data_IF_252549838476
#
_entry.id   IF_252549838476
#
_cell.length_a   1.000
_cell.length_b   1.000
_cell.length_c   1.000
_cell.angle_alpha   90.00
_cell.angle_beta   90.00
_cell.angle_gamma   90.00
#
_symmetry.space_group_name_H-M   'P 1'
#
loop_
_entity.id
_entity.type
_entity.pdbx_description
1 polymer ?
#
# COMPACT_ATOMS: atom_id res chain seq x y z
N UNK A 1 16.39 -23.37 -18.91
CA UNK A 1 14.59 -22.72 -18.98
C UNK A 1 14.37 -22.51 -17.61
N UNK A 2 14.52 -23.25 -16.33
CA UNK A 2 14.27 -22.95 -14.85
C UNK A 2 14.88 -21.25 -15.07
N UNK A 3 16.33 -21.09 -14.76
CA UNK A 3 16.87 -19.98 -14.61
C UNK A 3 16.21 -18.90 -15.35
N UNK A 4 15.80 -18.96 -16.46
CA UNK A 4 15.51 -17.76 -17.28
C UNK A 4 13.93 -17.51 -16.91
N UNK A 5 13.16 -18.43 -16.57
CA UNK A 5 11.90 -17.98 -15.93
C UNK A 5 11.87 -18.09 -14.52
N UNK A 6 13.12 -18.03 -13.50
CA UNK A 6 13.78 -17.45 -11.74
C UNK A 6 13.70 -15.67 -12.24
N UNK A 7 14.44 -15.70 -13.42
CA UNK A 7 14.69 -14.10 -13.84
C UNK A 7 13.45 -13.51 -13.89
N UNK A 8 12.91 -14.18 -15.32
CA UNK A 8 11.75 -13.08 -15.22
C UNK A 8 10.83 -13.20 -13.97
N UNK A 9 10.48 -13.91 -13.46
CA UNK A 9 9.30 -14.17 -12.34
C UNK A 9 10.02 -12.84 -11.18
N UNK A 10 11.81 -12.79 -11.08
CA UNK A 10 11.94 -11.72 -10.18
C UNK A 10 11.92 -10.60 -10.61
N UNK A 11 12.20 -10.27 -12.08
CA UNK A 11 11.78 -9.20 -12.10
C UNK A 11 10.13 -8.56 -12.38
N UNK A 12 9.46 -9.16 -12.92
CA UNK A 12 8.00 -8.77 -13.00
C UNK A 12 7.75 -8.57 -11.37
N UNK A 13 8.01 -9.75 -10.27
CA UNK A 13 7.37 -9.38 -8.79
C UNK A 13 8.18 -7.81 -8.79
N UNK A 14 8.91 -7.45 -9.01
CA UNK A 14 9.87 -6.12 -8.39
C UNK A 14 8.87 -4.70 -8.72
N UNK A 15 8.57 -5.04 -10.48
CA UNK A 15 7.78 -3.87 -10.75
C UNK A 15 6.52 -3.67 -10.47
N UNK A 16 5.87 -5.33 -10.48
CA UNK A 16 4.36 -5.09 -9.80
C UNK A 16 4.06 -4.73 -8.53
N UNK A 17 5.54 -4.98 -7.53
CA UNK A 17 5.36 -4.45 -5.95
C UNK A 17 5.47 -2.69 -6.62
N UNK A 18 6.80 -2.37 -7.39
CA UNK A 18 6.73 -0.90 -7.86
C UNK A 18 5.68 0.02 -8.23
N UNK A 19 4.68 -0.71 -8.99
CA UNK A 19 3.34 -0.19 -9.06
C UNK A 19 2.34 -0.12 -8.11
N UNK A 20 2.49 -1.50 -7.83
CA UNK A 20 1.32 -1.36 -6.20
C UNK A 20 2.23 -0.47 -5.65
N UNK A 21 2.98 0.11 -5.14
CA UNK A 21 3.64 1.78 -4.40
C UNK A 21 3.04 2.88 -5.26
N UNK A 22 3.60 2.67 -6.37
CA UNK A 22 2.70 4.19 -7.26
C UNK A 22 0.97 4.18 -7.23
N UNK A 23 0.30 3.28 -7.07
CA UNK A 23 -0.84 2.67 -7.00
C UNK A 23 -1.64 2.98 -6.04
N UNK A 24 -1.00 2.69 -4.87
CA UNK A 24 -1.95 2.73 -3.57
C UNK A 24 -2.53 4.17 -3.43
N UNK A 25 -1.63 5.14 -3.62
CA UNK A 25 -2.06 6.68 -2.97
C UNK A 25 -3.42 7.14 -3.79
N UNK A 26 -3.32 6.39 -5.17
CA UNK A 26 -4.67 6.76 -6.07
C UNK A 26 -6.12 5.67 -6.40
N UNK A 27 -5.79 4.83 -6.40
CA UNK A 27 -6.93 3.57 -5.99
C UNK A 27 -6.53 2.21 -5.37
N UNK A 28 -7.57 2.15 -4.14
CA UNK A 28 -7.37 1.07 -3.89
C UNK A 28 -7.93 -0.82 -5.09
N UNK A 29 -8.41 -0.23 -5.92
CA UNK A 29 -8.62 -1.55 -6.98
C UNK A 29 -7.43 -1.75 -7.87
N UNK A 30 -6.80 -0.53 -7.93
CA UNK A 30 -5.12 -1.00 -8.79
C UNK A 30 -4.65 -1.15 -8.47
N UNK A 31 -4.52 -0.52 -6.90
CA UNK A 31 -3.09 -1.25 -6.26
C UNK A 31 -3.55 -2.58 -5.88
N UNK A 32 -4.78 -3.52 -5.29
CA UNK A 32 -4.69 -4.91 -5.48
C UNK A 32 -4.43 -5.68 -6.71
N UNK A 33 -4.52 -5.23 -8.08
CA UNK A 33 -4.46 -5.88 -9.08
C UNK A 33 -2.71 -5.87 -8.98
N UNK A 34 -2.02 -5.05 -8.78
CA UNK A 34 -0.23 -5.02 -8.68
C UNK A 34 -0.21 -6.09 -7.21
N UNK A 35 -0.91 -6.07 -6.25
CA UNK A 35 -0.50 -6.25 -4.98
C UNK A 35 -0.88 -8.15 -5.58
N UNK A 36 -1.74 -8.64 -5.76
CA UNK A 36 -2.07 -9.34 -6.69
C UNK A 36 -0.88 -10.54 -7.65
N UNK A 37 -0.61 -9.61 -8.09
CA UNK A 37 0.36 -9.72 -9.16
C UNK A 37 1.80 -9.87 -8.64
N UNK A 38 2.60 -9.61 -7.41
CA UNK A 38 3.66 -9.14 -6.99
C UNK A 38 3.14 -11.03 -5.89
N UNK A 39 2.41 -11.13 -5.35
CA UNK A 39 2.09 -12.54 -4.89
C UNK A 39 2.36 -13.71 -6.01
N UNK A 40 1.16 -13.21 -7.05
CA UNK A 40 1.13 -14.79 -7.69
C UNK A 40 3.07 -15.03 -8.69
N UNK A 41 3.86 -13.96 -8.76
CA UNK A 41 5.16 -14.17 -9.38
C UNK A 41 6.15 -14.42 -8.18
N UNK A 42 5.75 -14.13 -7.16
CA UNK A 42 6.69 -14.15 -5.78
C UNK A 42 6.87 -15.29 -5.16
N UNK A 43 5.63 -15.79 -5.24
CA UNK A 43 5.48 -17.24 -4.42
C UNK A 43 5.97 -18.67 -4.97
N UNK A 44 5.92 -18.31 -6.05
CA UNK A 44 6.55 -20.00 -6.76
C UNK A 44 8.10 -19.53 -6.69
N UNK A 45 8.93 -18.53 -6.44
CA UNK A 45 10.33 -18.17 -6.20
C UNK A 45 10.89 -19.15 -5.07
N UNK A 46 9.43 -18.91 -3.63
CA UNK A 46 10.02 -19.60 -2.63
C UNK A 46 10.46 -21.00 -2.99
N UNK A 47 9.96 -22.17 -3.77
CA UNK A 47 10.09 -23.31 -4.72
C UNK A 47 10.86 -22.86 -5.53
N UNK A 48 11.13 -22.17 -6.23
CA UNK A 48 12.33 -22.56 -7.30
C UNK A 48 13.63 -22.12 -7.06
N UNK A 49 13.79 -20.97 -5.95
CA UNK A 49 14.83 -20.50 -5.89
C UNK A 49 15.85 -20.67 -4.34
N UNK A 50 16.75 -21.05 -4.13
CA UNK A 50 17.47 -21.50 -3.09
C UNK A 50 17.36 -20.27 -2.32
N UNK A 51 17.90 -19.38 -2.59
CA UNK A 51 18.21 -18.15 -1.53
C UNK A 51 16.21 -17.57 -1.23
N UNK A 52 15.81 -17.44 -2.08
CA UNK A 52 13.93 -17.21 -1.44
C UNK A 52 13.82 -18.38 -0.07
N UNK A 53 14.35 -19.03 -0.46
CA UNK A 53 14.04 -20.30 0.44
C UNK A 53 14.76 -19.87 1.72
N UNK A 54 15.72 -20.01 1.60
CA UNK A 54 16.35 -18.69 3.01
C UNK A 54 15.90 -18.27 3.63
N UNK A 55 15.26 -17.19 2.83
CA UNK A 55 14.47 -16.00 3.35
C UNK A 55 12.83 -16.35 3.44
N UNK A 56 11.94 -17.42 3.49
CA UNK A 56 10.71 -18.12 3.82
C UNK A 56 11.18 -18.09 5.26
N UNK A 57 12.43 -19.25 5.50
CA UNK A 57 12.66 -19.54 6.80
C UNK A 57 12.74 -18.71 7.84
N UNK A 58 13.15 -17.17 7.64
CA UNK A 58 13.69 -16.53 8.49
C UNK A 58 11.95 -15.71 9.50
N UNK A 59 10.56 -15.63 7.67
CA UNK A 59 9.82 -14.97 7.61
C UNK A 59 8.46 -15.49 7.89
N UNK A 60 8.70 -16.85 7.97
CA UNK A 60 7.59 -17.90 8.32
C UNK A 60 6.79 -17.82 9.61
N UNK A 61 7.96 -17.67 10.67
CA UNK A 61 7.10 -17.36 11.81
C UNK A 61 5.82 -16.17 12.33
N UNK A 62 7.32 -14.94 12.15
CA UNK A 62 6.05 -13.93 12.02
C UNK A 62 5.17 -13.78 11.27
N UNK A 63 5.07 -14.36 9.79
CA UNK A 63 3.85 -14.39 8.85
C UNK A 63 3.01 -15.23 9.21
N UNK A 64 3.27 -16.54 10.14
CA UNK A 64 1.95 -17.25 10.48
C UNK A 64 1.63 -16.98 11.84
N UNK A 65 2.12 -16.13 13.05
CA UNK A 65 1.98 -15.46 13.57
C UNK A 65 0.47 -14.99 13.47
N UNK A 66 1.05 -13.75 12.24
CA UNK A 66 -0.16 -12.56 11.88
C UNK A 66 -1.48 -13.42 10.98
N UNK A 67 -0.90 -14.37 10.67
CA UNK A 67 -1.78 -15.36 9.48
C UNK A 67 -2.54 -16.53 10.44
N UNK A 68 -2.23 -16.79 11.33
CA UNK A 68 -3.21 -16.96 12.76
C UNK A 68 -3.83 -16.40 13.37
N UNK A 69 -3.45 -14.99 13.21
CA UNK A 69 -4.44 -14.21 13.66
C UNK A 69 -5.86 -13.98 13.33
N UNK A 70 -5.28 -13.95 11.66
CA UNK A 70 -6.16 -13.61 10.53
C UNK A 70 -7.27 -15.04 10.53
N UNK A 71 -6.89 -15.75 10.70
CA UNK A 71 -7.32 -17.54 10.78
C UNK A 71 -8.16 -17.78 12.23
N UNK A 72 -8.15 -17.03 13.28
CA UNK A 72 -8.72 -17.02 14.67
C UNK A 72 -9.56 -16.11 14.54
N UNK A 73 -9.64 -14.96 13.65
CA UNK A 73 -10.31 -13.91 13.40
C UNK A 73 -12.45 -14.69 12.36
N UNK A 74 -11.70 -15.36 11.45
CA UNK A 74 -12.22 -16.11 10.74
C UNK A 74 -12.98 -17.19 11.70
N UNK A 75 -12.29 -18.16 12.16
CA UNK A 75 -12.79 -19.12 12.96
C UNK A 75 -13.60 -18.46 14.01
N UNK A 76 -14.10 -17.87 14.35
CA UNK A 76 -14.72 -16.48 15.78
C UNK A 76 -15.70 -16.64 14.82
N UNK A 77 -15.67 -15.66 13.68
CA UNK A 77 -16.63 -15.02 12.81
C UNK A 77 -17.64 -16.44 12.55
N UNK A 78 -16.94 -17.81 11.91
CA UNK A 78 -17.75 -18.65 11.49
C UNK A 78 -18.42 -19.72 12.78
N UNK A 79 -17.74 -19.62 13.63
CA UNK A 79 -18.75 -19.96 15.21
C UNK A 79 -19.68 -18.50 15.48
N UNK A 80 -19.72 -17.58 15.12
CA UNK A 80 -20.64 -17.16 15.31
C UNK A 80 -21.72 -16.56 14.14
N UNK A 81 -21.56 -17.64 13.34
CA UNK A 81 -22.15 -17.14 12.07
C UNK A 81 -23.43 -18.10 11.84
N UNK A 82 -23.92 -19.24 12.83
CA UNK A 82 -25.20 -19.11 13.35
C UNK A 82 -26.63 -18.24 13.20
N UNK A 83 -26.18 -17.28 13.76
CA UNK A 83 -26.93 -16.14 14.24
C UNK A 83 -26.95 -15.39 12.84
N UNK A 84 -26.20 -15.56 11.33
CA UNK A 84 -26.96 -14.89 10.35
C UNK A 84 -26.46 -15.66 8.98
N UNK A 85 -27.92 -15.48 8.88
CA UNK A 85 -28.29 -16.08 7.21
C UNK A 85 -27.49 -16.29 6.14
N UNK A 86 -26.49 -15.73 5.97
CA UNK A 86 -25.64 -15.80 4.79
C UNK A 86 -24.21 -15.21 5.20
N UNK A 87 -23.21 -16.07 6.51
CA UNK A 87 -21.96 -15.37 6.81
C UNK A 87 -21.25 -15.30 5.55
N UNK A 88 -20.78 -16.38 4.52
CA UNK A 88 -20.01 -16.42 3.70
C UNK A 88 -20.18 -15.09 2.45
N UNK A 89 -21.44 -15.02 2.64
CA UNK A 89 -21.18 -13.77 1.68
C UNK A 89 -21.32 -12.25 2.39
N UNK A 90 -21.48 -12.19 3.26
CA UNK A 90 -21.07 -11.10 4.44
C UNK A 90 -19.67 -11.34 4.38
N UNK A 91 -19.44 -12.53 4.83
CA UNK A 91 -17.62 -12.02 4.57
C UNK A 91 -16.79 -11.81 3.60
N UNK A 92 -16.93 -12.15 2.32
CA UNK A 92 -16.98 -11.96 1.21
C UNK A 92 -16.97 -10.45 0.65
N UNK A 93 -18.05 -10.12 1.09
CA UNK A 93 -18.84 -8.94 0.61
C UNK A 93 -18.25 -7.85 1.50
N UNK A 94 -18.16 -8.08 2.79
CA UNK A 94 -17.75 -7.10 4.12
C UNK A 94 -16.30 -6.25 4.32
N UNK A 95 -15.59 -6.74 3.48
CA UNK A 95 -14.25 -6.46 3.08
C UNK A 95 -12.95 -7.41 3.53
N UNK A 96 -13.57 -7.56 4.78
CA UNK A 96 -12.29 -8.25 5.64
C UNK A 96 -11.28 -9.42 4.62
N UNK A 97 -11.86 -10.11 3.83
CA UNK A 97 -11.26 -10.99 2.96
C UNK A 97 -10.57 -10.23 1.84
N UNK A 98 -10.41 -8.73 1.96
CA UNK A 98 -9.02 -8.09 0.91
C UNK A 98 -8.15 -7.74 2.20
N UNK A 99 -8.17 -7.81 3.11
CA UNK A 99 -7.10 -7.78 3.79
C UNK A 99 -6.53 -9.07 4.17
N UNK A 100 -7.29 -10.04 4.41
CA UNK A 100 -6.54 -11.63 4.66
C UNK A 100 -5.61 -11.63 3.20
N UNK A 101 -6.08 -11.79 1.96
CA UNK A 101 -5.36 -12.17 1.10
C UNK A 101 -4.19 -10.93 0.71
N UNK A 102 -4.16 -9.22 1.25
CA UNK A 102 -3.32 -8.84 1.00
C UNK A 102 -2.20 -9.13 2.23
N UNK A 103 -2.28 -10.14 3.05
CA UNK A 103 -1.40 -10.37 4.31
C UNK A 103 -0.01 -11.06 3.49
N UNK A 104 -0.77 -12.26 2.05
CA UNK A 104 0.23 -12.56 0.83
C UNK A 104 1.46 -11.71 0.58
N UNK A 105 0.82 -10.28 0.84
CA UNK A 105 2.10 -9.23 0.28
C UNK A 105 3.36 -9.25 1.18
N UNK A 106 3.17 -9.56 2.53
CA UNK A 106 4.20 -9.66 3.44
C UNK A 106 4.94 -10.23 2.55
N UNK A 107 5.23 -11.57 3.05
CA UNK A 107 6.61 -12.30 2.39
C UNK A 107 6.88 -12.41 0.84
N UNK A 108 5.81 -11.82 0.40
CA UNK A 108 6.13 -11.76 -1.35
C UNK A 108 7.04 -10.06 -1.33
N UNK A 109 6.60 -9.04 -0.73
CA UNK A 109 7.29 -8.06 -0.49
C UNK A 109 8.81 -8.22 -0.08
N UNK A 110 8.90 -8.97 1.39
CA UNK A 110 9.95 -9.01 1.97
C UNK A 110 11.32 -9.74 0.81
N UNK A 111 10.49 -10.85 0.65
CA UNK A 111 11.60 -11.14 -0.59
C UNK A 111 12.21 -10.27 -1.86
N UNK A 112 11.46 -9.53 -2.16
CA UNK A 112 11.68 -8.49 -3.24
C UNK A 112 13.19 -7.80 -2.68
N UNK A 113 12.66 -7.10 -1.26
CA UNK A 113 13.40 -6.12 -0.39
C UNK A 113 14.57 -6.86 0.40
N UNK A 114 14.53 -7.97 0.32
CA UNK A 114 15.59 -8.22 0.56
C UNK A 114 17.03 -8.21 0.04
N UNK A 115 16.78 -8.00 -1.29
CA UNK A 115 18.16 -7.84 -2.19
C UNK A 115 18.26 -6.70 -2.21
N UNK A 116 19.56 -6.20 -1.70
CA UNK A 116 19.88 -4.77 -2.24
C UNK A 116 19.97 -4.03 -2.95
N UNK A 117 19.80 -4.74 -4.56
CA UNK A 117 19.38 -4.22 -5.99
C UNK A 117 17.96 -3.64 -5.92
N UNK A 118 17.57 -4.44 -5.17
CA UNK A 118 15.68 -3.55 -5.20
C UNK A 118 15.57 -2.98 -4.37
N UNK A 119 16.22 -2.85 -3.09
CA UNK A 119 15.87 -1.61 -2.34
C UNK A 119 16.39 -0.05 -2.59
N UNK A 120 16.80 -0.01 -4.00
CA UNK A 120 17.01 1.53 -4.69
C UNK A 120 16.05 1.31 -5.68
N UNK A 121 15.34 0.27 -6.28
CA UNK A 121 14.33 0.55 -7.01
C UNK A 121 13.14 1.08 -6.38
N UNK A 122 12.66 0.38 -5.10
CA UNK A 122 11.50 0.45 -4.53
C UNK A 122 11.61 1.93 -3.71
N UNK A 123 12.33 2.25 -3.18
CA UNK A 123 12.64 4.07 -3.05
C UNK A 123 12.16 4.44 -3.64
N UNK A 124 12.72 4.98 -4.91
CA UNK A 124 12.54 5.58 -5.84
C UNK A 124 11.28 5.26 -6.06
N UNK A 125 10.23 4.52 -5.99
CA UNK A 125 8.72 4.08 -6.00
C UNK A 125 8.44 4.67 -4.79
N UNK A 126 8.69 4.53 -4.06
CA UNK A 126 8.54 4.98 -2.89
C UNK A 126 8.36 6.07 -2.90
N UNK A 127 9.66 7.38 -3.03
CA UNK A 127 9.63 8.45 -3.00
C UNK A 127 8.26 9.51 -3.95
N UNK A 128 8.22 8.75 -5.27
CA UNK A 128 7.68 9.06 -6.17
C UNK A 128 5.91 8.87 -5.57
N UNK A 129 5.82 7.60 -5.64
CA UNK A 129 4.13 7.50 -4.60
C UNK A 129 4.33 8.70 -3.76
N UNK A 130 4.94 8.61 -2.06
CA UNK A 130 5.08 10.16 -1.24
C UNK A 130 4.80 10.98 -2.00
N UNK A 131 5.43 11.28 -3.07
CA UNK A 131 5.61 13.14 -4.39
C UNK A 131 3.92 13.05 -4.58
N UNK A 132 3.14 11.80 -4.94
CA UNK A 132 2.03 12.00 -5.32
C UNK A 132 0.70 11.98 -4.57
N UNK A 133 1.13 11.58 -3.04
CA UNK A 133 0.56 11.51 -2.06
C UNK A 133 0.35 13.17 -1.48
N UNK A 134 1.29 13.91 -1.56
CA UNK A 134 1.69 15.45 -1.21
C UNK A 134 0.75 16.07 -1.92
N UNK A 135 1.04 16.18 -3.42
CA UNK A 135 0.58 16.42 -4.55
C UNK A 135 -1.00 16.61 -4.82
N UNK A 136 -1.46 15.28 -4.38
CA UNK A 136 -2.73 15.05 -4.34
C UNK A 136 -3.47 16.00 -3.45
N UNK A 137 -2.78 15.82 -2.10
CA UNK A 137 -2.99 16.27 -0.67
C UNK A 137 -3.05 17.64 -0.72
N UNK A 138 -2.20 18.44 -1.07
CA UNK A 138 -2.10 20.08 -1.59
C UNK A 138 -3.59 20.38 -2.89
N UNK A 139 -3.49 19.56 -3.93
CA UNK A 139 -4.82 20.21 -4.86
C UNK A 139 -6.26 19.86 -3.86
N UNK A 140 -5.91 19.00 -3.16
CA UNK A 140 -7.25 18.73 -2.27
C UNK A 140 -8.00 19.85 -1.52
N UNK A 141 -6.67 20.92 -0.78
CA UNK A 141 -6.72 21.69 0.14
C UNK A 141 -7.89 22.96 -0.24
N UNK A 142 -7.75 22.91 -1.45
CA UNK A 142 -8.75 24.23 -2.69
C UNK A 142 -9.77 23.37 -3.13
N UNK A 143 -10.14 22.25 -2.71
CA UNK A 143 -11.34 21.36 -3.56
C UNK A 143 -12.43 20.94 -2.39
N UNK A 144 -13.44 21.37 -2.75
CA UNK A 144 -15.27 21.39 -1.81
C UNK A 144 -15.38 19.98 -2.06
N UNK A 145 -14.96 19.02 -3.50
CA UNK A 145 -15.28 17.09 -3.55
C UNK A 145 -14.17 16.92 -3.34
N UNK A 146 -14.55 15.40 -2.61
CA UNK A 146 -13.56 14.43 -2.70
C UNK A 146 -13.23 13.92 -4.53
N UNK A 147 -11.73 14.27 -4.54
CA UNK A 147 -10.89 14.37 -6.23
C UNK A 147 -11.21 12.92 -6.27
N UNK A 148 -10.81 12.12 -5.22
CA UNK A 148 -11.38 10.05 -6.06
C UNK A 148 -12.23 10.27 -6.55
N UNK A 149 -13.25 10.60 -5.77
CA UNK A 149 -14.92 10.21 -6.10
C UNK A 149 -14.87 11.20 -7.94
N UNK A 150 -14.91 12.00 -7.47
CA UNK A 150 -14.78 13.48 -9.13
C UNK A 150 -14.16 12.42 -10.23
N UNK A 151 -12.95 12.62 -10.37
CA UNK A 151 -12.21 11.50 -11.04
C UNK A 151 -12.86 9.96 -11.27
N UNK A 152 -13.56 9.45 -10.41
CA UNK A 152 -14.11 8.15 -10.56
C UNK A 152 -15.54 8.39 -11.60
N UNK A 153 -15.93 9.63 -11.19
CA UNK A 153 -17.40 10.10 -12.10
C UNK A 153 -17.38 10.77 -13.21
N UNK A 154 -15.93 10.68 -13.76
CA UNK A 154 -15.53 11.36 -14.72
C UNK A 154 -15.56 12.98 -15.37
N UNK A 155 -15.36 13.57 -13.84
CA UNK A 155 -15.30 14.71 -13.41
C UNK A 155 -16.91 15.37 -13.73
N UNK A 156 -17.90 14.52 -13.05
CA UNK A 156 -19.11 15.10 -13.11
C UNK A 156 -19.65 15.55 -11.35
N UNK A 157 -20.39 16.27 -10.78
CA UNK A 157 -20.66 16.58 -9.38
C UNK A 157 -21.52 15.53 -9.78
N UNK A 158 -21.39 13.95 -8.94
CA UNK A 158 -22.95 13.42 -8.57
C UNK A 158 -23.57 13.87 -7.61
N UNK A 159 -25.19 14.15 -7.40
CA UNK A 159 -26.14 14.83 -6.73
C UNK A 159 -26.09 13.76 -5.78
N UNK A 160 -25.37 14.48 -4.25
CA UNK A 160 -25.62 13.36 -3.06
C UNK A 160 -23.97 12.96 -2.56
N UNK A 161 -22.97 13.39 -3.77
CA UNK A 161 -21.57 13.53 -3.07
C UNK A 161 -21.21 13.61 -1.84
N UNK A 162 -20.54 13.17 -0.93
CA UNK A 162 -19.93 13.73 0.46
C UNK A 162 -19.00 14.54 -0.08
N UNK A 163 -19.39 15.76 0.13
CA UNK A 163 -18.45 17.17 0.21
C UNK A 163 -16.98 16.49 1.04
N UNK A 164 -15.94 17.22 1.31
CA UNK A 164 -15.18 17.28 1.73
C UNK A 164 -14.68 18.25 3.52
N UNK A 165 -14.29 18.19 4.09
CA UNK A 165 -15.06 18.92 5.07
C UNK A 165 -13.73 19.96 5.42
N UNK A 166 -14.81 21.28 5.62
CA UNK A 166 -14.37 22.75 5.74
C UNK A 166 -13.14 22.88 6.25
N UNK A 167 -11.91 23.34 6.48
CA UNK A 167 -11.17 23.82 7.58
C UNK A 167 -10.58 24.53 8.26
N UNK A 168 -11.81 26.22 7.29
CA UNK A 168 -11.35 26.86 7.29
C UNK A 168 -11.38 28.44 6.40
N UNK A 169 -10.87 29.36 6.37
CA UNK A 169 -10.72 30.51 5.39
C UNK A 169 -9.16 31.21 4.93
N UNK A 170 -8.04 31.54 4.21
CA UNK A 170 -7.34 32.30 4.16
C UNK A 170 -7.66 32.93 2.71
N UNK A 171 -8.26 34.56 3.63
CA UNK A 171 -8.43 35.32 3.17
C UNK A 171 -9.96 34.98 1.91
N UNK A 172 -9.95 35.33 1.23
CA UNK A 172 -11.43 34.81 0.19
C UNK A 172 -11.30 33.35 -0.23
N UNK A 173 -10.25 32.59 0.29
CA UNK A 173 -10.32 31.15 -0.54
C UNK A 173 -10.24 30.23 0.77
N UNK A 174 -11.38 29.65 0.54
CA UNK A 174 -11.98 28.34 1.13
C UNK A 174 -10.53 27.16 1.03
N UNK A 175 -10.66 26.56 1.94
CA UNK A 175 -9.63 25.39 2.18
C UNK A 175 -10.01 24.49 3.08
N UNK A 176 -9.92 23.20 2.60
CA UNK A 176 -10.59 22.10 3.25
C UNK A 176 -9.72 20.91 3.63
N UNK A 177 -9.75 19.95 4.42
CA UNK A 177 -9.50 19.08 5.01
C UNK A 177 -8.41 18.07 3.55
N UNK A 178 -7.24 18.34 3.80
CA UNK A 178 -6.37 17.07 2.40
C UNK A 178 -6.36 15.56 2.74
N UNK A 179 -7.30 15.37 1.44
CA UNK A 179 -7.02 13.52 1.38
C UNK A 179 -7.06 13.10 0.04
N UNK A 180 -6.82 14.30 -1.09
CA UNK A 180 -6.12 13.85 -2.10
C UNK A 180 -7.12 12.71 -3.00
N UNK A 181 -6.49 11.70 -3.25
CA UNK A 181 -7.27 10.80 -4.17
C UNK A 181 -7.87 9.80 -3.02
N UNK A 182 -7.78 9.59 -1.74
CA UNK A 182 -8.38 8.94 -0.85
C UNK A 182 -9.94 9.15 -0.63
N UNK A 183 -10.39 7.98 -0.12
CA UNK A 183 -12.13 8.31 -0.04
C UNK A 183 -11.68 9.23 1.41
N UNK A 184 -10.69 9.07 2.16
CA UNK A 184 -11.05 9.05 3.96
C UNK A 184 -9.82 9.38 4.43
N UNK A 185 -9.92 10.37 5.64
CA UNK A 185 -8.66 11.46 5.81
C UNK A 185 -8.40 10.33 6.68
N UNK A 186 -8.04 9.68 7.64
CA UNK A 186 -7.27 8.42 8.20
C UNK A 186 -6.65 7.44 7.30
N UNK A 187 -7.16 7.66 5.98
CA UNK A 187 -6.40 6.79 5.06
C UNK A 187 -4.94 7.67 4.67
N UNK A 188 -5.40 9.06 4.17
CA UNK A 188 -4.67 9.68 3.73
C UNK A 188 -3.58 10.55 5.04
N UNK A 189 -4.04 10.73 6.22
CA UNK A 189 -3.01 10.94 7.12
C UNK A 189 -2.61 9.29 7.98
N UNK A 190 -2.76 7.86 7.52
CA UNK A 190 -2.00 7.10 7.84
C UNK A 190 -0.72 6.47 6.81
N UNK A 191 -0.78 7.12 5.27
CA UNK A 191 -0.20 7.19 4.19
C UNK A 191 0.88 8.18 4.43
N UNK A 192 0.66 9.32 4.99
CA UNK A 192 1.71 10.45 5.46
C UNK A 192 2.47 10.05 6.78
N UNK A 193 1.71 9.22 7.53
CA UNK A 193 2.73 9.02 8.35
C UNK A 193 3.67 7.45 8.29
N UNK A 194 2.97 6.43 7.27
CA UNK A 194 3.91 6.06 6.69
C UNK A 194 5.12 6.64 5.61
N UNK A 195 5.11 7.48 4.88
CA UNK A 195 6.19 8.20 4.14
C UNK A 195 6.65 9.35 4.84
N UNK A 196 6.40 9.80 5.81
CA UNK A 196 6.75 10.91 6.72
C UNK A 196 8.22 10.60 7.16
N UNK A 197 8.49 9.88 8.28
CA UNK A 197 9.19 9.25 8.86
C UNK A 197 10.21 9.15 8.30
N UNK A 198 10.27 8.00 7.03
CA UNK A 198 11.91 7.76 6.21
C UNK A 198 12.00 8.85 5.17
N UNK A 199 11.36 9.58 4.66
CA UNK A 199 11.91 10.58 4.30
C UNK A 199 12.57 12.15 5.10
N UNK A 200 11.91 12.15 6.30
CA UNK A 200 12.52 13.00 7.45
C UNK A 200 14.03 12.03 7.73
N UNK A 201 13.96 11.20 8.12
CA UNK A 201 15.43 9.95 8.22
C UNK A 201 16.21 10.77 7.09
N UNK A 202 15.84 10.15 5.85
CA UNK A 202 16.62 10.33 4.51
C UNK A 202 17.32 11.57 4.39
N UNK A 203 16.23 12.73 4.43
CA UNK A 203 16.75 13.71 4.24
C UNK A 203 17.92 14.63 5.28
N UNK A 204 17.79 14.03 6.55
CA UNK A 204 18.45 14.34 8.18
C UNK A 204 19.62 13.65 7.67
N UNK A 205 20.32 12.75 6.80
CA UNK A 205 21.37 11.83 6.86
C UNK A 205 21.92 12.67 5.63
N UNK A 206 21.07 13.35 4.65
CA UNK A 206 21.89 13.76 3.32
C UNK A 206 22.45 15.07 3.48
N UNK A 207 21.73 15.80 4.48
CA UNK A 207 22.04 17.35 5.21
C UNK A 207 23.35 17.16 6.03
N UNK A 208 23.09 15.93 6.82
CA UNK A 208 24.21 15.88 7.71
C UNK A 208 25.24 15.23 6.84
N UNK A 209 25.18 14.61 6.05
CA UNK A 209 26.87 14.33 4.51
C UNK A 209 27.12 15.43 4.08
N UNK A 210 26.29 15.97 3.88
CA UNK A 210 26.30 17.24 2.82
C UNK A 210 27.24 18.61 3.71
N UNK A 211 27.07 18.49 4.96
CA UNK A 211 27.82 19.13 6.14
C UNK A 211 29.21 18.65 6.56
N UNK A 212 29.55 17.51 6.00
CA UNK A 212 30.49 16.97 6.39
C UNK A 212 31.05 16.57 7.75
N UNK A 213 29.35 16.05 8.78
CA UNK A 213 29.11 15.99 9.80
C UNK A 213 29.21 14.51 10.34
N UNK A 214 30.00 13.93 9.42
CA UNK A 214 30.55 12.48 10.06
C UNK A 214 32.15 12.22 8.96
N UNK A 215 32.99 12.40 9.68
CA UNK A 215 34.00 11.45 10.05
C UNK A 215 33.89 10.48 11.37
N UNK A 216 33.70 9.26 10.89
CA UNK A 216 33.41 8.07 12.18
C UNK A 216 33.19 6.72 11.25
#
# INVERSE_FOLDING_TARGET
MKERLVKKLKTVSLFSLGFFFLSFPQSVSVSQFFGGLTIATSFPLFILDQEAKKTWERIQNPFLFFFGIYILLFLSSLFYAENYSSFFKKFLKQSEFGDFWMLLLFPASFLIASQEKNQTILKRFLFVSASIVILFGCISLFSEVRIGKFVANGFKYAPGDRLQHFSGNIGPVKLYLPIGMMNTHLTFGGLLGLFLPGLFVDWFQSVKKKRGLFSF
#
